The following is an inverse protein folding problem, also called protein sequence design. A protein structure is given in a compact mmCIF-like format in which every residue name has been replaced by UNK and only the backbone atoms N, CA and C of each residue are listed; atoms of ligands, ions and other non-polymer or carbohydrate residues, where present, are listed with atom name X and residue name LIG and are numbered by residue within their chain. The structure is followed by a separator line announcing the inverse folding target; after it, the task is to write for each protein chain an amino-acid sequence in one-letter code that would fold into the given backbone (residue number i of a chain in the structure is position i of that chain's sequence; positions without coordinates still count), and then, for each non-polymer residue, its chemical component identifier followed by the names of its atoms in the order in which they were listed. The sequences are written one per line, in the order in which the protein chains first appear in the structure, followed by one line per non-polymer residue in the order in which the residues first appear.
data_IF_883095024037
#
_entry.id   IF_883095024037
#
_cell.length_a   1.000
_cell.length_b   1.000
_cell.length_c   1.000
_cell.angle_alpha   90.00
_cell.angle_beta   90.00
_cell.angle_gamma   90.00
#
_symmetry.space_group_name_H-M   'P 1'
#
loop_
_entity.id
_entity.type
_entity.pdbx_description
1 polymer ?
#
# COMPACT_ATOMS: atom_id res chain seq x y z
N UNK A 1 65.10 -32.05 -15.17
CA UNK A 1 64.74 -31.92 -16.55
C UNK A 1 64.66 -32.91 -17.24
N UNK A 2 63.49 -33.15 -18.24
CA UNK A 2 62.25 -33.29 -18.25
C UNK A 2 61.32 -34.60 -18.47
N UNK A 3 59.86 -34.16 -18.54
CA UNK A 3 58.84 -34.89 -19.39
C UNK A 3 58.68 -36.00 -19.83
N UNK A 4 57.16 -36.74 -19.08
CA UNK A 4 55.93 -36.92 -20.26
C UNK A 4 55.21 -37.88 -19.18
N UNK A 5 53.59 -37.11 -19.13
CA UNK A 5 52.55 -37.31 -19.68
C UNK A 5 51.45 -38.42 -18.78
N UNK A 6 50.09 -37.74 -18.80
CA UNK A 6 48.94 -38.02 -18.32
C UNK A 6 48.18 -39.41 -18.83
N UNK A 7 47.13 -40.02 -18.22
CA UNK A 7 46.48 -39.22 -17.80
C UNK A 7 44.74 -39.69 -16.81
N UNK A 8 44.10 -38.88 -16.35
CA UNK A 8 42.63 -39.32 -16.03
C UNK A 8 41.90 -39.94 -15.13
N UNK A 9 41.32 -39.11 -14.24
CA UNK A 9 40.35 -39.54 -13.23
C UNK A 9 39.78 -38.47 -12.85
N UNK A 10 38.28 -37.63 -13.60
CA UNK A 10 37.61 -36.90 -12.84
C UNK A 10 36.49 -37.57 -12.25
N UNK A 11 35.78 -37.91 -10.71
CA UNK A 11 34.45 -37.86 -10.11
C UNK A 11 34.33 -36.09 -9.91
N UNK A 12 33.46 -35.37 -11.05
CA UNK A 12 31.73 -34.96 -10.68
C UNK A 12 31.67 -34.51 -9.36
N UNK A 13 31.51 -32.62 -9.56
CA UNK A 13 30.73 -31.78 -8.15
C UNK A 13 29.46 -33.24 -7.82
N UNK A 14 29.27 -33.19 -6.54
CA UNK A 14 27.99 -33.35 -6.26
C UNK A 14 26.85 -32.29 -6.58
N UNK A 15 26.30 -31.33 -7.89
CA UNK A 15 25.65 -30.59 -7.63
C UNK A 15 24.45 -30.33 -6.37
N UNK A 16 24.87 -29.30 -5.62
CA UNK A 16 24.17 -28.56 -4.20
C UNK A 16 22.82 -28.63 -4.97
N UNK A 17 22.25 -29.84 -4.35
CA UNK A 17 20.45 -29.91 -4.53
C UNK A 17 20.02 -28.58 -2.97
N UNK A 18 19.42 -27.53 -4.05
CA UNK A 18 19.06 -26.51 -3.44
C UNK A 18 17.93 -26.96 -2.22
N UNK A 19 18.47 -26.48 -1.34
CA UNK A 19 17.71 -27.49 0.35
C UNK A 19 16.63 -26.38 0.26
N UNK A 20 15.36 -26.50 0.57
CA UNK A 20 14.05 -26.37 0.58
C UNK A 20 14.48 -24.75 1.70
N UNK A 21 14.01 -23.79 1.18
CA UNK A 21 13.93 -22.12 1.68
C UNK A 21 12.56 -22.65 3.11
N UNK A 22 13.66 -22.63 3.75
CA UNK A 22 12.98 -23.22 5.55
C UNK A 22 12.40 -21.86 5.42
N UNK A 23 11.17 -20.50 5.49
CA UNK A 23 10.83 -19.93 6.09
C UNK A 23 11.04 -19.91 7.67
N UNK A 24 11.65 -19.02 8.15
CA UNK A 24 12.35 -19.40 9.60
C UNK A 24 10.82 -18.78 10.67
N UNK A 25 10.32 -19.38 11.63
CA UNK A 25 9.68 -19.37 12.24
C UNK A 25 8.89 -18.39 12.65
N UNK A 26 9.88 -17.13 13.05
CA UNK A 26 9.87 -15.79 13.74
C UNK A 26 9.21 -14.35 12.38
N UNK A 27 8.96 -15.58 11.02
CA UNK A 27 8.73 -14.71 10.00
C UNK A 27 6.79 -14.97 9.85
N UNK A 28 6.64 -16.14 10.23
CA UNK A 28 4.80 -16.39 9.82
C UNK A 28 3.87 -15.46 10.86
N UNK A 29 4.48 -14.02 11.56
CA UNK A 29 3.98 -13.46 12.51
C UNK A 29 2.98 -14.34 13.44
N UNK A 30 3.51 -15.08 14.20
CA UNK A 30 2.49 -16.49 15.14
C UNK A 30 2.96 -15.32 16.25
N UNK A 31 2.35 -15.93 17.20
CA UNK A 31 2.14 -14.86 18.54
C UNK A 31 3.80 -15.99 18.95
N UNK A 32 4.49 -15.50 19.93
CA UNK A 32 5.44 -16.17 20.51
C UNK A 32 5.45 -17.71 21.71
N UNK A 33 4.11 -17.91 21.54
CA UNK A 33 3.39 -19.20 22.39
C UNK A 33 3.62 -20.39 21.87
N UNK A 34 2.71 -19.07 20.23
CA UNK A 34 2.14 -20.85 19.22
C UNK A 34 3.46 -20.68 18.15
N UNK A 35 4.74 -19.76 18.65
CA UNK A 35 6.04 -20.25 17.36
C UNK A 35 6.59 -21.77 18.67
N UNK A 36 6.54 -21.46 19.86
CA UNK A 36 7.02 -22.79 20.77
C UNK A 36 6.26 -23.46 20.76
N UNK A 37 5.13 -23.86 20.27
CA UNK A 37 4.56 -24.76 19.98
C UNK A 37 4.82 -25.72 19.03
N UNK A 38 4.56 -24.83 17.68
CA UNK A 38 4.65 -25.06 16.31
C UNK A 38 6.97 -25.65 16.50
N UNK A 39 7.63 -24.95 16.76
CA UNK A 39 8.75 -25.40 17.26
C UNK A 39 8.79 -27.03 17.75
N UNK A 40 7.88 -27.10 19.07
CA UNK A 40 8.21 -28.32 19.91
C UNK A 40 7.33 -29.32 18.81
N UNK A 41 6.62 -29.08 18.46
CA UNK A 41 5.83 -30.25 17.03
C UNK A 41 6.68 -30.48 16.13
N UNK A 42 7.44 -29.51 15.36
CA UNK A 42 8.09 -29.66 14.41
C UNK A 42 9.09 -30.58 15.36
N UNK A 43 10.06 -30.60 16.02
CA UNK A 43 11.24 -31.64 16.96
C UNK A 43 10.47 -32.68 17.08
N UNK A 44 9.20 -33.07 17.38
CA UNK A 44 8.19 -34.60 17.43
C UNK A 44 8.43 -34.89 16.27
N UNK A 45 7.68 -34.36 15.32
CA UNK A 45 7.54 -34.34 13.96
C UNK A 45 9.10 -35.08 13.23
N UNK A 46 10.01 -34.32 13.59
CA UNK A 46 11.39 -34.60 13.06
C UNK A 46 12.12 -35.88 13.55
N UNK A 47 12.04 -36.35 14.73
CA UNK A 47 12.33 -37.33 16.29
C UNK A 47 11.44 -38.45 15.21
N UNK A 48 10.09 -38.43 14.85
CA UNK A 48 9.66 -39.38 14.04
C UNK A 48 9.98 -39.75 12.72
N UNK A 49 9.93 -38.77 11.93
CA UNK A 49 10.91 -38.76 10.39
C UNK A 49 11.97 -39.37 10.55
N UNK A 50 13.07 -39.02 11.53
CA UNK A 50 14.37 -40.07 11.85
C UNK A 50 14.23 -41.72 11.47
N UNK A 51 12.76 -42.03 12.05
CA UNK A 51 12.45 -43.22 11.42
C UNK A 51 12.79 -43.67 9.93
N UNK A 52 13.56 -45.36 9.44
CA UNK A 52 13.66 -45.00 8.10
C UNK A 52 12.91 -45.01 7.48
N UNK A 53 11.67 -45.53 7.85
CA UNK A 53 10.17 -44.88 7.17
C UNK A 53 9.84 -44.29 6.88
N UNK A 54 10.37 -43.01 7.65
CA UNK A 54 9.65 -41.63 7.55
C UNK A 54 9.73 -40.97 5.92
N UNK A 55 11.53 -41.30 6.34
CA UNK A 55 12.37 -40.17 5.21
C UNK A 55 11.38 -40.52 3.65
N UNK A 56 11.34 -41.60 3.36
CA UNK A 56 10.36 -42.29 2.07
C UNK A 56 8.92 -40.96 2.13
N UNK A 57 8.44 -40.97 2.89
CA UNK A 57 7.10 -40.44 2.86
C UNK A 57 7.01 -39.37 2.39
N UNK A 58 8.12 -38.72 3.12
CA UNK A 58 8.34 -37.20 2.57
C UNK A 58 8.83 -36.56 0.97
N UNK A 59 9.39 -37.94 0.48
CA UNK A 59 9.82 -37.84 -0.97
C UNK A 59 8.59 -37.99 -1.91
N UNK A 60 7.81 -38.77 -1.39
CA UNK A 60 6.49 -38.96 -1.84
C UNK A 60 5.24 -38.34 -2.12
N UNK A 61 4.92 -36.93 -1.67
CA UNK A 61 4.24 -35.30 -1.86
C UNK A 61 3.63 -35.75 -0.86
N UNK A 62 3.77 -36.52 0.15
CA UNK A 62 2.60 -36.68 1.47
C UNK A 62 3.76 -36.26 2.64
N UNK A 63 2.85 -34.98 2.70
CA UNK A 63 3.03 -34.04 3.99
C UNK A 63 2.37 -34.70 5.15
N UNK A 64 2.62 -35.12 5.94
CA UNK A 64 2.13 -35.61 7.40
C UNK A 64 1.53 -34.71 8.29
N UNK A 65 0.52 -34.38 7.73
CA UNK A 65 -0.24 -33.18 8.59
C UNK A 65 -0.26 -33.45 9.75
N UNK A 66 -0.20 -33.26 10.66
CA UNK A 66 -0.03 -33.18 12.19
C UNK A 66 -1.85 -32.53 12.52
N UNK A 67 -2.49 -32.51 13.55
CA UNK A 67 -3.41 -32.47 13.40
C UNK A 67 -3.62 -30.92 14.62
N UNK A 68 -2.76 -30.69 15.08
CA UNK A 68 -1.93 -29.86 15.79
C UNK A 68 -1.68 -28.46 14.86
N UNK A 69 -1.30 -29.01 14.07
CA UNK A 69 -0.78 -27.89 12.68
C UNK A 69 -1.78 -27.26 12.02
N UNK A 70 -2.37 -28.25 11.81
CA UNK A 70 -4.08 -27.61 11.15
C UNK A 70 -4.74 -26.96 12.21
N UNK A 71 -4.37 -27.04 13.16
CA UNK A 71 -5.53 -26.17 14.25
C UNK A 71 -5.14 -24.64 14.15
N UNK A 72 -3.63 -24.86 14.31
CA UNK A 72 -2.96 -23.59 14.45
C UNK A 72 -2.95 -22.74 12.96
N UNK A 73 -3.13 -23.58 11.61
CA UNK A 73 -3.56 -22.73 10.24
C UNK A 73 -5.11 -22.49 10.43
N UNK A 74 -5.55 -22.88 11.22
CA UNK A 74 -7.24 -22.35 10.95
C UNK A 74 -7.24 -21.13 11.81
N UNK A 75 -6.52 -21.07 13.00
CA UNK A 75 -6.70 -20.04 14.44
C UNK A 75 -5.47 -19.10 13.19
N UNK A 76 -4.71 -18.99 12.57
CA UNK A 76 -4.58 -18.25 12.06
C UNK A 76 -5.10 -17.48 11.09
N UNK A 77 -5.70 -18.17 10.02
CA UNK A 77 -6.48 -18.07 8.53
C UNK A 77 -7.78 -16.78 9.32
N UNK A 78 -8.25 -17.45 10.50
CA UNK A 78 -9.43 -16.85 11.45
C UNK A 78 -9.04 -15.48 11.72
N UNK A 79 -7.68 -15.43 12.74
CA UNK A 79 -7.51 -14.06 12.50
C UNK A 79 -6.94 -12.70 11.26
N UNK A 80 -6.37 -13.75 10.56
CA UNK A 80 -6.11 -12.81 8.75
C UNK A 80 -7.55 -12.35 8.11
N UNK A 81 -8.20 -13.58 8.16
CA UNK A 81 -9.92 -12.73 7.71
C UNK A 81 -10.13 -11.98 8.74
N UNK A 82 -9.98 -11.40 10.17
CA UNK A 82 -11.11 -10.98 11.00
C UNK A 82 -10.22 -8.92 11.03
N UNK A 83 -8.69 -9.62 10.50
CA UNK A 83 -7.59 -8.17 10.49
C UNK A 83 -8.00 -7.85 9.13
N UNK A 84 -8.78 -8.68 8.17
CA UNK A 84 -8.70 -7.84 6.30
C UNK A 84 -9.82 -7.47 6.94
N UNK A 85 -11.17 -8.12 7.52
CA UNK A 85 -12.10 -7.25 7.89
C UNK A 85 -12.03 -5.91 8.27
N UNK A 86 -11.71 -5.82 9.35
CA UNK A 86 -11.23 -4.44 10.18
C UNK A 86 -10.49 -3.50 8.95
N UNK A 87 -9.75 -4.07 8.33
CA UNK A 87 -9.10 -3.10 7.65
C UNK A 87 -9.46 -2.70 6.04
N UNK A 88 -10.58 -3.38 6.11
CA UNK A 88 -11.65 -3.61 4.54
C UNK A 88 -12.35 -1.87 5.37
N UNK A 89 -13.03 -2.31 6.82
CA UNK A 89 -13.92 -1.40 7.21
C UNK A 89 -13.02 0.11 7.58
N UNK A 90 -12.60 0.26 8.43
CA UNK A 90 -11.21 1.06 8.41
C UNK A 90 -10.73 2.38 7.18
N UNK A 91 -10.73 0.96 5.96
CA UNK A 91 -10.71 1.93 4.73
C UNK A 91 -11.74 2.63 4.00
N UNK A 92 -12.73 1.51 3.98
CA UNK A 92 -14.39 2.04 3.95
C UNK A 92 -14.36 3.67 4.60
N UNK A 93 -14.05 3.26 5.85
CA UNK A 93 -14.62 4.69 6.22
C UNK A 93 -14.01 6.28 6.67
N UNK A 94 -12.76 5.72 5.91
CA UNK A 94 -11.40 7.16 5.63
C UNK A 94 -11.63 7.15 4.11
N UNK A 95 -11.91 6.42 3.06
CA UNK A 95 -12.89 6.46 1.76
C UNK A 95 -13.91 7.99 2.32
N UNK A 96 -14.93 7.61 2.54
CA UNK A 96 -16.33 7.95 2.76
C UNK A 96 -15.54 9.43 3.67
N UNK A 97 -15.02 9.69 4.71
CA UNK A 97 -14.54 10.75 5.05
C UNK A 97 -13.46 11.58 4.01
N UNK A 98 -12.69 11.02 3.31
CA UNK A 98 -11.86 11.87 2.57
C UNK A 98 -13.21 12.37 0.97
N UNK A 99 -13.93 11.80 0.57
CA UNK A 99 -14.91 11.71 -0.54
C UNK A 99 -15.90 13.18 0.45
N UNK A 100 -16.36 12.88 1.55
CA UNK A 100 -17.21 14.20 1.97
C UNK A 100 -16.54 15.50 2.12
N UNK A 101 -15.08 15.24 2.71
CA UNK A 101 -14.18 16.51 2.95
C UNK A 101 -14.03 17.33 1.18
N UNK A 102 -13.90 16.22 0.35
CA UNK A 102 -13.28 16.81 -1.04
C UNK A 102 -14.66 17.59 -1.93
N UNK A 103 -15.66 16.93 -1.14
CA UNK A 103 -17.10 17.86 -1.71
C UNK A 103 -17.39 19.37 -0.70
N UNK A 104 -17.38 18.99 0.31
CA UNK A 104 -16.73 20.64 1.20
C UNK A 104 -15.98 21.20 0.14
N UNK A 105 -14.79 20.96 -0.02
CA UNK A 105 -14.09 21.98 -0.56
C UNK A 105 -14.55 22.09 -1.78
N UNK A 106 -15.25 21.36 -2.75
CA UNK A 106 -15.66 21.48 -4.37
C UNK A 106 -16.70 22.56 -3.94
N UNK A 107 -17.42 22.83 -3.18
CA UNK A 107 -18.62 23.58 -2.78
C UNK A 107 -18.49 24.68 -2.49
N UNK A 108 -17.01 24.85 -1.66
CA UNK A 108 -16.54 26.20 -1.54
C UNK A 108 -15.39 26.84 -2.61
N UNK A 109 -15.11 25.79 -3.21
CA UNK A 109 -14.07 26.51 -4.39
C UNK A 109 -15.56 27.24 -5.84
N UNK A 110 -16.48 26.39 -6.08
CA UNK A 110 -17.69 27.00 -6.63
C UNK A 110 -18.09 28.09 -6.37
N UNK A 111 -18.28 28.61 -4.73
CA UNK A 111 -18.69 29.54 -4.08
C UNK A 111 -17.88 30.73 -4.25
N UNK A 112 -16.51 30.17 -4.39
CA UNK A 112 -15.47 31.66 -4.35
C UNK A 112 -15.74 32.10 -6.07
N UNK A 113 -16.29 30.98 -6.91
CA UNK A 113 -16.10 31.33 -8.19
C UNK A 113 -17.16 32.19 -8.71
N UNK A 114 -18.16 31.92 -8.05
CA UNK A 114 -19.48 32.98 -8.00
C UNK A 114 -19.44 34.49 -7.72
N UNK A 115 -18.22 35.08 -6.40
CA UNK A 115 -17.91 35.95 -5.87
C UNK A 115 -16.64 36.65 -6.88
N UNK A 116 -15.63 35.69 -7.58
CA UNK A 116 -15.14 36.60 -8.63
C UNK A 116 -16.27 36.87 -9.57
N UNK A 117 -17.17 36.09 -10.22
CA UNK A 117 -17.91 36.50 -11.58
C UNK A 117 -18.95 37.93 -10.85
N UNK A 118 -19.46 37.66 -9.87
CA UNK A 118 -19.87 39.28 -8.82
C UNK A 118 -19.43 40.15 -8.80
N UNK A 119 -17.59 40.13 -8.28
CA UNK A 119 -16.59 40.94 -8.35
C UNK A 119 -16.29 41.87 -9.97
N UNK A 120 -16.18 40.71 -10.82
CA UNK A 120 -15.91 41.28 -11.91
C UNK A 120 -17.47 41.95 -12.59
N UNK A 121 -18.90 41.98 -12.38
CA UNK A 121 -19.48 42.71 -12.66
C UNK A 121 -19.78 44.03 -11.97
N UNK A 122 -18.76 44.08 -10.78
CA UNK A 122 -18.65 45.53 -9.61
C UNK A 122 -18.03 46.25 -10.41
N UNK A 123 -16.80 45.33 -10.94
CA UNK A 123 -15.50 46.01 -11.69
C UNK A 123 -16.17 46.69 -12.73
N UNK A 124 -17.08 46.30 -13.73
CA UNK A 124 -17.54 46.55 -14.81
C UNK A 124 -18.69 48.57 -14.72
N UNK A 125 -19.32 48.10 -13.35
CA UNK A 125 -20.31 49.19 -12.97
C UNK A 125 -19.17 50.34 -12.66
N UNK A 126 -17.59 50.34 -12.11
CA UNK A 126 -16.84 51.04 -11.99
C UNK A 126 -15.87 51.56 -12.78
N UNK A 127 -15.82 50.56 -14.20
CA UNK A 127 -15.59 51.53 -15.10
C UNK A 127 -16.60 52.24 -15.97
N UNK A 128 -17.86 52.24 -15.65
CA UNK A 128 -18.82 52.95 -16.02
C UNK A 128 -18.94 54.44 -15.32
N UNK A 129 -18.88 54.30 -13.95
CA UNK A 129 -18.58 55.58 -13.31
C UNK A 129 -17.01 56.66 -13.90
N UNK A 130 -16.25 55.61 -13.79
CA UNK A 130 -15.02 56.39 -14.53
C UNK A 130 -15.36 57.22 -15.76
N UNK A 131 -16.17 55.92 -16.71
CA UNK A 131 -16.43 57.21 -17.86
C UNK A 131 -17.11 58.30 -17.95
N UNK A 132 -18.18 58.36 -17.06
CA UNK A 132 -18.93 59.35 -16.52
C UNK A 132 -18.50 60.33 -15.78
N UNK A 133 -17.59 60.22 -14.82
CA UNK A 133 -16.81 61.05 -14.37
C UNK A 133 -16.07 61.99 -15.27
N UNK A 134 -14.91 61.46 -16.14
CA UNK A 134 -14.55 61.57 -17.40
C UNK A 134 -15.10 62.52 -18.20
N UNK A 135 -16.10 62.22 -18.68
CA UNK A 135 -17.68 63.16 -19.31
C UNK A 135 -17.83 64.24 -18.55
N UNK A 136 -18.03 63.98 -17.62
CA UNK A 136 -18.44 65.47 -16.72
C UNK A 136 -17.37 66.30 -16.69
N UNK A 137 -15.93 65.89 -16.13
CA UNK A 137 -15.23 66.76 -16.31
C UNK A 137 -14.48 67.60 -17.60
N UNK A 138 -14.89 66.65 -18.58
CA UNK A 138 -14.73 67.41 -19.88
C UNK A 138 -15.72 68.35 -20.32
N UNK A 139 -16.79 68.63 -19.63
CA UNK A 139 -18.05 69.49 -19.92
C UNK A 139 -18.06 70.89 -19.32
N UNK A 140 -17.32 70.35 -17.58
CA UNK A 140 -16.94 71.31 -17.17
C UNK A 140 -15.53 72.04 -17.90
N UNK A 141 -14.58 71.60 -18.17
CA UNK A 141 -13.63 72.29 -19.11
C UNK A 141 -13.73 72.85 -20.33
N UNK A 142 -14.99 72.31 -20.85
CA UNK A 142 -15.76 72.89 -22.30
C UNK A 142 -16.32 74.44 -21.46
N UNK A 143 -17.28 74.15 -20.57
CA UNK A 143 -17.78 75.48 -19.63
C UNK A 143 -16.59 76.79 -19.53
N UNK A 144 -15.44 76.11 -18.85
CA UNK A 144 -14.95 77.11 -18.60
C UNK A 144 -14.15 77.96 -19.63
N UNK A 145 -13.95 77.17 -20.68
CA UNK A 145 -13.27 77.76 -21.75
C UNK A 145 -14.30 78.66 -22.28
N UNK A 146 -15.65 78.68 -21.90
CA UNK A 146 -16.70 79.61 -22.76
C UNK A 146 -16.76 80.71 -22.12
N UNK A 147 -16.57 80.76 -20.83
CA UNK A 147 -16.87 81.86 -19.78
C UNK A 147 -15.44 82.70 -19.05
N UNK A 148 -14.41 82.11 -19.62
CA UNK A 148 -13.24 82.79 -19.27
C UNK A 148 -12.94 83.50 -20.43
#
# INVERSE_FOLDING_TARGET
MPSTSHPSTHPRSPQQAAAPTSIADNRLGLAPQDVATLRQHQQLAHAQARSPAGSQASSQGRLLLDPGSLQLLSRHFDRLNRATEIATQAQYDRAGNAIQAADAEIARFRAILQQIDELETEFDKIKRIREIVRGFRARVEHLESRLG
#
